data_IF_111999664128
#
_entry.id   IF_111999664128
#
_cell.length_a   1.000
_cell.length_b   1.000
_cell.length_c   1.000
_cell.angle_alpha   90.00
_cell.angle_beta   90.00
_cell.angle_gamma   90.00
#
_symmetry.space_group_name_H-M   'P 1'
#
loop_
_entity.id
_entity.type
_entity.pdbx_description
1 polymer ?
#
# COMPACT_ATOMS: atom_id res chain seq x y z
N UNK A 1 3.09 9.89 15.10
CA UNK A 1 2.82 10.27 13.60
C UNK A 1 2.48 9.19 12.95
N UNK A 2 1.72 9.56 11.60
CA UNK A 2 2.14 8.76 10.73
C UNK A 2 2.74 9.00 9.54
N UNK A 3 3.80 7.78 9.13
CA UNK A 3 4.58 7.99 8.04
C UNK A 3 4.30 7.02 6.87
N UNK A 4 4.27 7.08 5.65
CA UNK A 4 4.25 6.10 4.83
C UNK A 4 5.35 6.48 3.94
N UNK A 5 6.21 5.15 3.51
CA UNK A 5 7.50 5.25 2.94
C UNK A 5 6.87 3.94 1.67
N UNK A 6 7.48 4.88 -0.02
CA UNK A 6 7.35 4.82 -1.02
C UNK A 6 8.93 4.85 -1.18
N UNK A 7 9.37 3.62 -0.98
CA UNK A 7 11.36 3.98 -1.75
C UNK A 7 11.51 4.42 -3.07
N UNK A 8 10.52 3.80 -4.11
CA UNK A 8 10.38 3.61 -5.27
C UNK A 8 9.07 4.75 -5.91
N UNK A 9 8.59 5.63 -5.32
CA UNK A 9 7.78 6.38 -6.46
C UNK A 9 7.82 6.48 -7.73
N UNK A 10 6.65 6.75 -8.42
CA UNK A 10 6.41 6.88 -9.64
C UNK A 10 5.12 7.87 -10.07
N UNK A 11 5.58 8.57 -11.00
CA UNK A 11 4.64 8.99 -12.01
C UNK A 11 3.43 8.09 -12.58
N UNK A 12 2.59 7.87 -12.42
CA UNK A 12 1.96 7.08 -13.45
C UNK A 12 1.31 7.85 -14.52
N UNK A 13 1.63 7.59 -15.95
CA UNK A 13 0.88 8.25 -17.14
C UNK A 13 0.40 7.34 -17.53
N UNK A 14 -1.44 7.61 -17.38
CA UNK A 14 -2.14 6.60 -17.86
C UNK A 14 -2.43 7.30 -19.31
N UNK A 15 -2.52 6.63 -20.46
CA UNK A 15 -2.60 6.69 -21.99
C UNK A 15 -4.23 6.15 -22.26
N UNK A 16 -4.84 6.61 -22.86
CA UNK A 16 -6.32 6.00 -23.16
C UNK A 16 -5.61 5.77 -25.08
N UNK A 17 -5.95 4.71 -25.58
CA UNK A 17 -6.20 4.61 -27.38
C UNK A 17 -7.18 3.28 -27.40
N UNK A 18 -8.30 3.57 -28.71
CA UNK A 18 -8.53 2.99 -28.67
C UNK A 18 -8.21 1.29 -28.97
N UNK A 19 -7.05 1.52 -29.98
CA UNK A 19 -6.25 -0.11 -29.99
C UNK A 19 -5.10 0.40 -30.15
N UNK A 20 -3.88 -0.75 -29.61
CA UNK A 20 -2.27 -0.36 -29.15
C UNK A 20 -1.80 -0.79 -30.15
N UNK A 21 -1.14 -0.53 -31.22
CA UNK A 21 -0.81 -1.51 -32.44
C UNK A 21 0.91 -1.17 -32.46
N UNK A 22 1.31 -2.44 -31.75
CA UNK A 22 2.66 -2.53 -32.04
C UNK A 22 3.48 -1.94 -33.42
N UNK A 23 4.19 -0.99 -33.20
CA UNK A 23 5.54 -0.34 -34.20
C UNK A 23 4.58 0.68 -35.36
N UNK A 24 3.35 0.70 -34.77
CA UNK A 24 2.45 1.81 -35.41
C UNK A 24 2.71 3.18 -34.87
N UNK A 25 1.82 4.33 -35.50
CA UNK A 25 1.74 5.60 -34.66
C UNK A 25 0.68 5.37 -33.77
N UNK A 26 0.07 5.20 -32.50
CA UNK A 26 -0.70 5.30 -31.82
C UNK A 26 -1.14 7.21 -31.49
N UNK A 27 -2.17 7.24 -31.62
CA UNK A 27 -3.00 8.51 -31.05
C UNK A 27 -3.94 8.27 -29.36
N UNK A 28 -3.80 8.90 -28.74
CA UNK A 28 -3.84 9.22 -26.94
C UNK A 28 -5.82 9.74 -27.33
N UNK A 29 -6.51 9.50 -26.77
CA UNK A 29 -7.86 9.73 -26.21
C UNK A 29 -8.13 10.93 -25.35
N UNK A 30 -7.14 10.77 -24.33
CA UNK A 30 -7.16 11.32 -23.26
C UNK A 30 -5.59 10.50 -22.54
N UNK A 31 -5.44 11.31 -21.50
CA UNK A 31 -4.08 11.36 -20.68
C UNK A 31 -4.48 11.73 -19.31
N UNK A 32 -3.76 11.27 -18.48
CA UNK A 32 -3.71 11.35 -16.97
C UNK A 32 -2.55 11.37 -16.49
N UNK A 33 -1.43 12.41 -15.45
CA UNK A 33 -0.80 12.16 -15.23
C UNK A 33 -1.20 11.96 -13.36
N UNK A 34 -0.43 10.98 -12.71
CA UNK A 34 -1.03 10.60 -11.81
C UNK A 34 0.70 10.35 -10.17
N UNK A 35 0.27 10.98 -9.07
CA UNK A 35 1.40 10.75 -7.88
C UNK A 35 0.83 9.12 -8.10
N UNK A 36 2.02 8.45 -7.78
CA UNK A 36 1.74 6.49 -7.54
C UNK A 36 2.83 6.02 -6.52
N UNK A 37 2.51 4.91 -6.53
CA UNK A 37 3.22 4.35 -5.29
C UNK A 37 2.11 3.86 -3.98
N UNK A 38 2.57 2.41 -3.72
CA UNK A 38 1.77 2.04 -2.43
C UNK A 38 1.73 2.68 -0.94
N UNK A 39 2.94 3.33 -0.50
CA UNK A 39 2.54 4.32 0.00
C UNK A 39 2.23 5.74 -0.22
N UNK A 40 2.04 6.45 -1.38
CA UNK A 40 1.38 7.50 -1.49
C UNK A 40 -0.09 7.13 -1.84
N UNK A 41 -0.49 5.95 -2.20
CA UNK A 41 -2.10 5.85 -2.09
C UNK A 41 -2.27 5.90 -1.29
N UNK A 42 -1.95 4.94 0.63
CA UNK A 42 -2.00 4.81 1.42
C UNK A 42 -1.95 6.37 2.59
N UNK A 43 -0.69 7.25 1.87
CA UNK A 43 -1.41 8.71 2.01
C UNK A 43 -2.03 9.18 1.68
N UNK A 44 -2.67 9.38 0.73
CA UNK A 44 -4.08 9.76 0.49
C UNK A 44 -4.98 9.52 0.86
N UNK A 45 -5.13 8.17 0.81
CA UNK A 45 -6.10 7.62 1.50
C UNK A 45 -6.54 8.32 2.89
N UNK A 46 -5.32 8.30 4.24
CA UNK A 46 -5.00 8.46 5.26
C UNK A 46 -5.75 9.63 5.49
N UNK A 47 -5.18 10.46 4.77
CA UNK A 47 -5.05 12.24 4.80
C UNK A 47 -6.89 12.34 4.36
N UNK A 48 -7.63 11.83 3.10
CA UNK A 48 -9.14 11.87 2.88
C UNK A 48 -9.42 11.08 3.91
N UNK A 49 -9.21 10.10 4.96
CA UNK A 49 -10.04 9.90 5.88
C UNK A 49 -9.54 10.53 7.37
N UNK A 50 -9.38 12.00 7.73
CA UNK A 50 -8.92 13.01 8.37
C UNK A 50 -7.66 12.67 9.45
N UNK A 51 -7.14 11.72 8.64
CA UNK A 51 -5.08 11.90 9.52
C UNK A 51 -4.36 12.16 9.10
N UNK A 52 -3.79 13.48 9.54
CA UNK A 52 -2.65 13.82 9.04
C UNK A 52 -1.37 13.13 9.23
N UNK A 53 -0.72 13.00 8.46
CA UNK A 53 0.16 12.19 7.90
C UNK A 53 1.68 12.37 6.93
N UNK A 54 2.98 11.96 6.70
CA UNK A 54 3.73 12.43 6.10
C UNK A 54 4.52 11.07 4.80
N UNK A 55 4.34 11.69 3.87
CA UNK A 55 4.38 10.57 2.38
C UNK A 55 6.27 10.63 2.47
N UNK A 56 7.38 9.84 2.38
CA UNK A 56 8.61 10.27 2.52
C UNK A 56 8.96 8.83 1.54
N UNK A 57 9.85 9.05 1.38
CA UNK A 57 11.06 8.26 0.69
C UNK A 57 11.89 8.67 -0.19
N UNK A 58 11.95 8.25 -1.67
CA UNK A 58 13.27 9.01 -2.63
C UNK A 58 12.52 9.32 -3.87
N UNK A 59 12.58 10.91 -3.84
CA UNK A 59 12.20 11.19 -5.40
C UNK A 59 13.85 12.76 -6.18
N UNK A 60 13.27 12.45 -7.03
CA UNK A 60 14.19 13.62 -8.13
C UNK A 60 13.84 13.88 -9.37
N UNK A 61 14.26 15.06 -9.34
CA UNK A 61 13.87 16.16 -10.99
C UNK A 61 12.49 16.31 -10.84
N UNK A 62 12.11 16.48 -11.68
CA UNK A 62 10.84 17.16 -12.65
C UNK A 62 9.42 16.39 -11.97
N UNK A 63 9.84 15.37 -11.97
CA UNK A 63 9.04 14.13 -11.77
C UNK A 63 8.36 13.92 -9.99
N UNK A 64 9.91 14.24 -9.73
CA UNK A 64 9.58 14.20 -7.84
C UNK A 64 8.73 15.38 -7.19
N UNK A 65 9.25 16.64 -8.24
CA UNK A 65 8.58 17.82 -7.97
C UNK A 65 7.50 17.74 -8.05
N UNK A 66 6.65 16.86 -9.16
CA UNK A 66 5.29 16.97 -9.56
C UNK A 66 4.38 16.28 -8.37
N UNK A 67 5.44 15.03 -7.62
CA UNK A 67 4.90 14.27 -6.82
C UNK A 67 4.76 15.15 -5.59
N UNK A 68 5.59 15.82 -4.94
CA UNK A 68 5.78 16.67 -4.04
C UNK A 68 4.63 17.89 -3.67
N UNK A 69 4.30 18.36 -4.86
CA UNK A 69 3.46 19.15 -5.35
C UNK A 69 1.69 18.77 -5.22
N UNK A 70 1.72 17.49 -5.79
CA UNK A 70 0.35 16.49 -5.85
C UNK A 70 0.33 16.43 -4.19
N UNK A 71 1.10 15.93 -3.49
CA UNK A 71 0.93 15.72 -2.24
C UNK A 71 0.63 16.69 -1.27
N UNK A 72 0.99 18.25 -1.69
CA UNK A 72 0.60 18.98 -0.96
C UNK A 72 -0.86 19.35 -1.04
N UNK A 73 -1.39 19.66 -2.57
CA UNK A 73 -2.61 20.08 -2.73
C UNK A 73 -3.70 19.54 -2.25
N UNK A 74 -3.21 17.66 -2.17
CA UNK A 74 -4.13 16.64 -1.26
C UNK A 74 -4.21 16.69 -0.07
N UNK A 75 -3.05 17.90 0.47
CA UNK A 75 -3.21 17.68 1.99
C UNK A 75 -1.63 17.11 2.73
N UNK A 76 -1.54 16.41 2.31
CA UNK A 76 -0.86 15.30 2.76
C UNK A 76 1.44 16.07 2.80
N UNK A 77 1.89 15.86 4.05
CA UNK A 77 3.37 16.68 4.28
C UNK A 77 4.15 15.44 3.13
N UNK A 78 4.66 16.30 2.40
CA UNK A 78 5.61 15.60 1.67
C UNK A 78 7.16 16.01 2.56
N UNK A 79 7.86 14.98 2.91
CA UNK A 79 9.03 14.47 3.50
C UNK A 79 9.85 13.55 2.83
N UNK A 80 10.32 14.31 1.67
CA UNK A 80 11.09 12.85 0.69
C UNK A 80 12.81 13.09 0.86
N UNK A 81 13.55 12.79 0.73
CA UNK A 81 15.16 12.90 0.47
C UNK A 81 15.10 12.74 -0.97
N UNK A 82 15.37 13.58 -1.44
CA UNK A 82 16.34 14.03 -2.73
C UNK A 82 16.71 13.33 -3.06
N UNK A 83 17.26 12.18 -4.41
CA UNK A 83 18.38 11.72 -5.08
C UNK A 83 18.35 12.27 -6.52
N UNK A 84 19.85 12.01 -6.99
CA UNK A 84 20.25 12.43 -8.33
C UNK A 84 19.19 11.85 -9.05
N UNK A 85 19.03 12.24 -10.33
CA UNK A 85 18.00 11.84 -11.74
C UNK A 85 16.36 11.94 -11.39
N UNK A 86 15.42 11.29 -12.24
CA UNK A 86 13.79 11.46 -12.59
C UNK A 86 13.99 10.66 -11.78
N UNK A 87 12.87 10.50 -10.83
CA UNK A 87 11.70 9.86 -10.04
C UNK A 87 10.70 9.22 -11.80
N UNK A 88 10.61 8.22 -11.75
CA UNK A 88 10.51 7.19 -13.11
C UNK A 88 8.90 7.40 -13.59
N UNK A 89 8.55 6.92 -14.54
CA UNK A 89 7.47 7.60 -14.97
C UNK A 89 7.34 6.08 -15.33
N UNK A 90 5.70 5.72 -14.92
CA UNK A 90 5.41 4.02 -15.62
C UNK A 90 4.31 4.38 -16.42
N UNK A 91 3.98 4.20 -17.62
CA UNK A 91 3.13 4.24 -18.69
C UNK A 91 1.82 2.88 -18.69
N UNK A 92 0.43 3.54 -18.48
CA UNK A 92 -0.32 2.85 -18.55
C UNK A 92 -1.27 2.85 -19.59
N UNK A 93 -0.90 2.11 -20.40
CA UNK A 93 -1.88 2.18 -22.01
C UNK A 93 -2.81 1.46 -21.34
N UNK A 94 -4.38 1.83 -21.60
CA UNK A 94 -5.64 1.62 -21.60
C UNK A 94 -6.07 1.51 -22.90
N UNK A 95 -6.63 0.33 -23.43
CA UNK A 95 -7.15 0.02 -25.01
C UNK A 95 -8.06 -1.18 -24.83
N UNK A 96 -8.22 -2.02 -25.47
CA UNK A 96 -8.62 -3.63 -25.09
C UNK A 96 -8.18 -3.85 -24.36
N UNK A 97 -7.00 -4.42 -23.87
CA UNK A 97 -6.05 -4.96 -23.29
C UNK A 97 -5.32 -3.93 -22.65
N UNK A 98 -4.69 -3.97 -21.35
CA UNK A 98 -4.26 -3.20 -20.56
C UNK A 98 -2.98 -3.49 -20.35
N UNK A 99 -2.44 -2.53 -21.10
CA UNK A 99 -0.44 -2.57 -20.89
C UNK A 99 0.27 -1.45 -19.92
N UNK A 100 1.07 -1.95 -19.18
CA UNK A 100 1.90 -1.65 -18.12
C UNK A 100 3.28 -1.37 -18.59
N UNK A 101 4.13 -0.36 -18.59
CA UNK A 101 5.97 -0.20 -18.71
C UNK A 101 6.23 0.89 -17.68
N UNK A 102 6.74 -0.80 -16.44
CA UNK A 102 7.23 0.53 -15.59
C UNK A 102 9.14 0.83 -15.30
N UNK A 103 9.19 1.80 -15.38
CA UNK A 103 10.44 2.04 -15.53
C UNK A 103 10.93 1.52 -13.48
N UNK A 104 12.39 1.56 -14.32
CA UNK A 104 13.46 0.96 -12.78
C UNK A 104 13.19 2.36 -11.55
N UNK A 105 13.64 3.45 -11.91
CA UNK A 105 13.59 4.23 -11.14
C UNK A 105 15.12 4.81 -10.89
N UNK A 106 15.56 6.14 -10.41
CA UNK A 106 16.95 6.73 -9.71
C UNK A 106 17.40 5.88 -8.85
N UNK A 107 19.15 5.93 -9.23
CA UNK A 107 19.69 4.67 -8.07
C UNK A 107 19.88 5.88 -6.95
N UNK A 108 19.36 5.05 -5.81
CA UNK A 108 19.58 5.79 -4.48
C UNK A 108 20.61 5.20 -3.95
N UNK A 109 21.82 6.27 -2.66
CA UNK A 109 23.29 5.94 -2.66
C UNK A 109 22.66 5.62 -1.18
N UNK A 110 23.77 4.96 -0.88
CA UNK A 110 23.70 4.53 0.80
C UNK A 110 24.02 5.84 1.71
N UNK A 111 24.04 7.14 1.10
CA UNK A 111 24.41 7.72 2.03
C UNK A 111 23.16 8.45 1.97
N UNK A 112 22.31 8.52 1.04
CA UNK A 112 20.71 8.70 0.95
C UNK A 112 19.89 7.84 1.63
N UNK A 113 20.38 6.88 1.96
CA UNK A 113 19.18 5.90 2.45
C UNK A 113 19.93 6.15 3.95
N UNK A 114 21.03 6.63 4.39
CA UNK A 114 21.30 7.04 5.72
C UNK A 114 20.52 8.37 6.22
N UNK A 115 20.23 9.62 5.23
CA UNK A 115 19.61 10.28 5.20
C UNK A 115 18.01 10.59 5.52
N UNK A 116 17.67 9.27 5.04
CA UNK A 116 16.20 9.28 5.29
C UNK A 116 16.44 8.31 6.62
N UNK A 117 16.82 7.56 7.10
CA UNK A 117 17.15 6.80 8.53
C UNK A 117 17.56 7.64 9.70
N UNK A 118 17.92 8.79 9.72
CA UNK A 118 18.09 9.64 10.33
C UNK A 118 17.17 10.46 10.96
N UNK A 119 16.09 10.67 9.87
CA UNK A 119 14.85 11.28 10.42
C UNK A 119 14.10 10.20 11.52
N UNK A 120 14.08 9.00 10.69
CA UNK A 120 13.26 8.43 11.70
C UNK A 120 13.82 8.03 12.78
N UNK A 121 15.22 7.80 13.41
CA UNK A 121 16.25 7.71 14.34
C UNK A 121 15.80 8.78 15.42
N UNK A 122 16.00 10.20 15.00
CA UNK A 122 15.19 11.32 15.63
C UNK A 122 14.22 11.47 15.96
N UNK A 123 13.44 11.13 15.19
CA UNK A 123 11.62 11.84 15.14
C UNK A 123 10.39 10.75 15.63
N UNK A 124 11.16 9.26 15.85
CA UNK A 124 10.08 7.88 15.74
C UNK A 124 9.97 7.81 17.06
N UNK A 125 8.66 7.48 17.45
CA UNK A 125 8.37 6.92 18.91
C UNK A 125 7.42 5.95 19.02
N UNK A 126 6.92 5.70 20.02
CA UNK A 126 6.11 4.26 20.35
C UNK A 126 4.25 4.62 19.87
N UNK A 127 4.28 5.47 19.89
CA UNK A 127 2.97 6.29 18.97
C UNK A 127 2.97 6.52 17.60
N UNK A 128 3.71 6.30 17.24
CA UNK A 128 4.37 6.38 15.94
C UNK A 128 3.17 5.40 14.89
N UNK A 129 3.17 5.43 13.54
CA UNK A 129 2.44 4.35 12.52
C UNK A 129 4.03 4.92 11.71
N UNK A 130 4.66 3.20 11.07
CA UNK A 130 4.77 3.29 9.83
C UNK A 130 4.65 2.47 8.84
N UNK A 131 3.90 3.07 8.13
CA UNK A 131 3.39 2.30 6.59
C UNK A 131 5.23 2.18 6.07
N UNK A 132 5.89 0.75 5.30
CA UNK A 132 6.43 0.32 4.52
C UNK A 132 5.82 -0.15 3.15
N UNK A 133 5.51 0.59 2.34
CA UNK A 133 5.39 -0.23 1.23
C UNK A 133 5.89 0.06 -0.30
N UNK A 134 5.33 -1.23 -1.14
CA UNK A 134 5.72 -0.94 -2.38
C UNK A 134 7.26 -2.00 -2.51
N UNK A 135 8.00 -1.83 -3.76
CA UNK A 135 9.38 -2.42 -3.89
C UNK A 135 10.73 -1.62 -3.63
N UNK A 136 11.31 -2.46 -3.80
CA UNK A 136 12.91 -1.50 -3.74
C UNK A 136 13.39 -0.53 -4.68
N UNK A 137 13.53 0.68 -4.41
CA UNK A 137 14.55 1.73 -5.66
C UNK A 137 15.76 0.64 -5.77
N UNK A 138 16.19 0.77 -6.96
CA UNK A 138 17.59 0.87 -7.45
C UNK A 138 18.74 1.16 -6.42
N UNK A 139 19.46 0.06 -6.01
CA UNK A 139 20.87 0.69 -5.48
C UNK A 139 20.24 0.23 -3.21
N UNK A 140 18.96 -0.55 -3.26
CA UNK A 140 18.54 -0.48 -2.36
C UNK A 140 18.19 -2.06 -2.52
N UNK A 141 18.17 -2.64 -1.49
CA UNK A 141 17.70 -4.36 -1.20
C UNK A 141 16.90 -4.53 -0.02
N UNK A 142 17.13 -6.15 0.51
CA UNK A 142 16.27 -6.72 1.91
C UNK A 142 16.96 -5.48 2.79
N UNK A 143 17.73 -5.23 3.16
CA UNK A 143 18.61 -4.77 4.10
C UNK A 143 17.66 -3.16 4.76
N UNK A 144 17.43 -2.55 3.31
CA UNK A 144 16.71 -1.25 3.96
C UNK A 144 15.68 -1.29 4.22
N UNK A 145 14.64 -2.71 4.24
CA UNK A 145 13.27 -2.72 4.74
C UNK A 145 13.82 -3.43 6.28
N UNK A 146 14.83 -3.87 6.24
CA UNK A 146 15.29 -4.63 7.64
C UNK A 146 15.90 -3.51 8.86
N UNK A 147 15.98 -2.46 7.97
CA UNK A 147 16.66 -1.99 8.96
C UNK A 147 15.55 -0.76 9.50
N UNK A 148 14.59 0.02 8.29
CA UNK A 148 13.33 0.29 9.25
C UNK A 148 12.38 -0.54 10.16
N UNK A 149 12.23 -1.73 9.51
CA UNK A 149 11.82 -2.79 10.12
C UNK A 149 12.39 -2.89 11.69
N UNK A 150 13.52 -3.15 12.21
CA UNK A 150 14.35 -3.01 12.94
C UNK A 150 14.07 -1.87 13.79
N UNK A 151 14.09 -0.62 13.30
CA UNK A 151 13.82 0.68 13.68
C UNK A 151 12.87 1.10 14.78
N UNK A 152 11.56 0.42 13.63
CA UNK A 152 10.55 0.77 14.57
C UNK A 152 9.78 -0.30 15.29
N UNK A 153 10.64 -1.66 15.41
CA UNK A 153 10.69 -2.49 16.84
C UNK A 153 11.37 -1.90 17.98
N UNK A 154 12.71 -1.33 17.74
CA UNK A 154 13.56 -0.89 18.59
C UNK A 154 12.61 0.41 19.59
N UNK A 155 12.41 1.35 18.42
CA UNK A 155 11.50 2.50 18.92
C UNK A 155 9.71 1.99 19.75
N UNK A 156 9.32 0.63 19.51
CA UNK A 156 8.19 0.61 19.82
C UNK A 156 6.90 0.81 18.70
N UNK A 157 7.16 1.76 17.40
CA UNK A 157 6.24 1.92 16.41
C UNK A 157 5.52 0.99 16.12
N UNK A 158 4.23 1.42 15.62
CA UNK A 158 3.55 0.50 14.89
C UNK A 158 4.06 0.27 13.71
N UNK A 159 4.37 -0.83 13.20
CA UNK A 159 5.33 -1.00 11.49
C UNK A 159 4.31 -1.78 10.64
N UNK A 160 3.56 -1.02 9.53
CA UNK A 160 2.40 -1.49 8.49
C UNK A 160 3.37 -2.07 7.25
N UNK A 161 3.27 -2.95 7.12
CA UNK A 161 4.28 -3.71 6.18
C UNK A 161 3.34 -4.29 4.89
N UNK A 162 3.36 -3.63 3.30
CA UNK A 162 2.97 -4.29 2.19
C UNK A 162 3.93 -4.33 1.12
N UNK A 163 4.59 -4.89 0.88
CA UNK A 163 5.60 -5.77 0.00
C UNK A 163 5.82 -7.00 -0.72
N UNK A 164 6.38 -7.35 -1.61
CA UNK A 164 6.36 -8.65 -1.87
C UNK A 164 6.74 -9.74 -0.95
N UNK A 165 7.03 -10.79 -1.44
CA UNK A 165 7.12 -11.76 -0.95
C UNK A 165 8.58 -11.96 -0.33
N UNK A 166 9.90 -11.83 -0.41
CA UNK A 166 10.92 -11.87 -0.33
C UNK A 166 11.02 -10.50 0.95
N UNK A 167 10.73 -9.60 0.63
CA UNK A 167 10.66 -8.54 1.45
C UNK A 167 10.20 -8.65 2.99
N UNK A 168 8.84 -9.00 2.28
CA UNK A 168 7.64 -9.26 3.75
C UNK A 168 8.04 -10.34 4.82
N UNK A 169 8.84 -11.57 3.76
CA UNK A 169 9.38 -12.62 4.92
C UNK A 169 10.67 -12.48 5.73
N UNK A 170 11.28 -11.68 4.89
CA UNK A 170 12.69 -11.32 5.88
C UNK A 170 12.36 -10.05 7.13
N UNK A 171 10.95 -9.36 6.75
CA UNK A 171 10.78 -8.34 8.15
C UNK A 171 9.95 -8.79 9.03
N UNK A 172 9.38 -10.17 8.76
CA UNK A 172 8.53 -10.62 10.07
C UNK A 172 9.20 -10.97 11.52
N UNK A 173 10.75 -11.30 11.07
CA UNK A 173 11.29 -11.17 12.26
C UNK A 173 11.30 -9.65 13.36
N UNK A 174 10.69 -9.11 13.04
CA UNK A 174 10.52 -7.24 13.53
C UNK A 174 9.31 -7.36 13.64
N UNK A 175 8.32 -8.29 14.02
CA UNK A 175 6.71 -8.17 14.95
C UNK A 175 6.25 -7.18 13.68
N UNK A 176 5.59 -6.65 12.27
CA UNK A 176 5.31 -5.83 11.80
C UNK A 176 3.50 -5.79 12.13
N UNK A 177 3.12 -4.85 12.87
CA UNK A 177 2.39 -5.17 13.48
C UNK A 177 0.86 -5.42 12.61
N UNK A 178 0.86 -5.16 11.73
CA UNK A 178 0.11 -5.87 10.21
C UNK A 178 0.53 -5.62 9.22
N UNK A 179 0.59 -7.07 8.13
CA UNK A 179 0.63 -7.49 6.78
C UNK A 179 -0.46 -7.25 5.82
N UNK A 180 -0.60 -7.04 4.83
CA UNK A 180 -1.82 -7.57 3.74
C UNK A 180 -1.47 -8.57 2.75
N UNK A 181 -1.15 -10.03 2.74
CA UNK A 181 -1.43 -10.11 1.04
C UNK A 181 -2.45 -10.75 0.71
N UNK A 182 -2.44 -10.75 -0.27
CA UNK A 182 -3.93 -11.65 -0.79
C UNK A 182 -3.23 -12.60 -1.09
N UNK A 183 -4.51 -13.40 -1.55
CA UNK A 183 -4.51 -15.43 -1.15
C UNK A 183 -3.66 -15.46 -2.02
N UNK A 184 -3.04 -15.42 -3.29
CA UNK A 184 -2.19 -15.64 -4.51
C UNK A 184 -1.04 -15.37 -3.64
N UNK A 185 -0.35 -14.68 -3.08
CA UNK A 185 1.01 -13.90 -2.47
C UNK A 185 1.12 -14.97 -1.39
N UNK A 186 -0.02 -15.08 -0.24
CA UNK A 186 -0.18 -15.94 0.80
C UNK A 186 0.47 -17.43 0.32
N UNK A 187 -0.60 -17.98 -0.81
CA UNK A 187 0.00 -18.90 -1.37
C UNK A 187 1.36 -19.56 -1.88
N UNK A 188 1.69 -18.41 -2.35
CA UNK A 188 2.98 -18.13 -3.21
C UNK A 188 4.41 -18.91 -1.97
N UNK A 189 3.92 -17.65 -0.89
CA UNK A 189 4.80 -17.82 0.19
C UNK A 189 5.00 -19.01 0.92
N UNK A 190 4.11 -19.87 0.65
CA UNK A 190 4.10 -21.52 0.92
C UNK A 190 4.02 -22.23 -0.02
N UNK A 191 4.17 -21.95 -1.03
CA UNK A 191 4.74 -23.07 -2.05
C UNK A 191 3.41 -23.76 -2.32
N UNK A 192 1.99 -23.29 -1.84
CA UNK A 192 0.39 -23.90 -2.16
C UNK A 192 -0.52 -23.20 -2.90
N UNK A 193 -0.88 -23.80 -3.25
CA UNK A 193 -2.19 -23.17 -4.13
C UNK A 193 -3.68 -23.12 -2.94
N UNK A 194 -4.31 -21.83 -2.28
CA UNK A 194 -5.64 -22.15 -0.97
C UNK A 194 -6.39 -22.07 -2.05
N UNK A 195 -7.55 -23.24 -1.67
CA UNK A 195 -8.76 -23.59 -1.89
C UNK A 195 -9.74 -22.85 -1.55
N UNK A 196 -9.84 -22.54 -0.13
CA UNK A 196 -11.12 -22.33 0.73
C UNK A 196 -10.29 -21.33 2.01
N UNK A 197 -11.63 -20.87 2.81
CA UNK A 197 -11.07 -20.23 3.92
C UNK A 197 -10.08 -21.05 4.59
N UNK A 198 -10.41 -21.64 4.98
CA UNK A 198 -10.25 -22.64 6.13
C UNK A 198 -8.46 -22.94 6.05
N UNK A 199 -8.51 -23.03 4.66
CA UNK A 199 -6.66 -23.02 4.52
C UNK A 199 -6.03 -21.80 4.50
N UNK A 200 -6.55 -20.40 3.89
CA UNK A 200 -5.96 -19.28 4.26
C UNK A 200 -5.86 -18.83 5.88
N UNK A 201 -6.99 -19.19 6.69
CA UNK A 201 -6.45 -19.14 7.81
C UNK A 201 -5.44 -20.12 8.22
N UNK A 202 -5.35 -21.12 7.70
CA UNK A 202 -4.36 -22.11 8.45
C UNK A 202 -3.10 -21.55 8.10
N UNK A 203 -2.81 -21.36 6.52
CA UNK A 203 -1.55 -20.42 6.24
C UNK A 203 -0.86 -19.14 6.81
N UNK A 204 -2.63 -18.02 7.61
CA UNK A 204 -1.90 -17.04 8.10
C UNK A 204 -1.74 -17.06 9.17
N UNK A 205 -2.05 -18.05 9.91
CA UNK A 205 -1.56 -18.44 11.39
C UNK A 205 -0.16 -18.93 11.33
N UNK A 206 0.51 -19.77 10.15
CA UNK A 206 1.54 -19.88 10.03
C UNK A 206 2.31 -18.87 9.56
N UNK A 207 2.40 -17.50 9.27
CA UNK A 207 2.92 -16.17 9.03
C UNK A 207 2.53 -15.49 10.56
N UNK A 208 1.78 -15.76 11.51
CA UNK A 208 1.50 -15.53 12.13
C UNK A 208 2.68 -15.87 13.54
N UNK A 209 2.82 -17.23 13.40
CA UNK A 209 4.26 -17.98 13.74
C UNK A 209 5.36 -16.99 13.42
N UNK A 210 5.63 -16.67 12.20
CA UNK A 210 6.92 -16.42 11.83
C UNK A 210 6.80 -14.94 12.24
N UNK A 211 5.93 -14.36 12.80
CA UNK A 211 6.15 -12.86 13.76
C UNK A 211 4.83 -11.90 13.64
N UNK A 212 4.13 -11.88 12.39
CA UNK A 212 3.48 -10.98 11.83
C UNK A 212 2.48 -10.75 13.03
N UNK A 213 1.88 -9.65 13.83
CA UNK A 213 1.05 -9.65 14.53
C UNK A 213 -0.29 -9.67 14.14
N UNK A 214 -0.58 -9.04 13.16
CA UNK A 214 -2.05 -9.02 12.44
C UNK A 214 -2.02 -9.43 11.15
N UNK A 215 -3.23 -10.23 10.48
CA UNK A 215 -2.92 -10.54 9.08
C UNK A 215 -4.32 -10.21 8.17
N UNK A 216 -4.52 -9.35 7.57
CA UNK A 216 -5.67 -9.02 6.26
C UNK A 216 -5.08 -9.96 5.47
N UNK A 217 -5.70 -10.86 4.89
CA UNK A 217 -6.12 -11.84 3.46
C UNK A 217 -6.87 -11.29 2.64
N UNK A 218 -6.28 -9.88 1.72
CA UNK A 218 -7.18 -9.76 0.46
C UNK A 218 -7.72 -10.81 -0.59
N UNK A 219 -9.02 -11.58 -0.71
CA UNK A 219 -9.73 -12.30 -1.77
C UNK A 219 -10.36 -11.25 -3.01
N UNK A 220 -10.00 -10.30 -3.09
CA UNK A 220 -10.83 -9.71 -4.43
C UNK A 220 -12.17 -9.47 -4.39
N UNK A 221 -13.02 -9.83 -5.01
CA UNK A 221 -14.16 -10.16 -4.87
C UNK A 221 -15.37 -11.14 -3.77
N UNK A 222 -14.60 -12.12 -3.39
CA UNK A 222 -14.17 -12.59 -1.92
C UNK A 222 -14.20 -11.72 -0.68
N UNK A 223 -14.20 -10.81 -0.74
CA UNK A 223 -14.15 -9.86 0.39
C UNK A 223 -12.57 -9.95 1.28
N UNK A 224 -12.28 -10.28 2.39
CA UNK A 224 -11.09 -10.01 3.12
C UNK A 224 -11.32 -11.13 4.43
N UNK A 225 -10.35 -11.70 4.94
CA UNK A 225 -10.08 -12.41 6.04
C UNK A 225 -9.00 -11.20 7.17
N UNK A 226 -9.19 -11.35 8.47
CA UNK A 226 -8.17 -10.85 9.35
C UNK A 226 -7.86 -11.53 10.26
N UNK A 227 -6.78 -12.39 10.64
CA UNK A 227 -6.37 -13.06 12.16
C UNK A 227 -5.54 -11.58 13.16
N UNK A 228 -5.94 -11.83 13.55
CA UNK A 228 -5.44 -10.86 15.03
C UNK A 228 -4.62 -11.29 15.77
N UNK A 229 -3.39 -10.81 15.96
CA UNK A 229 -2.37 -11.34 17.44
C UNK A 229 -2.95 -12.65 18.78
N UNK A 230 -4.01 -12.33 19.05
CA UNK A 230 -4.87 -12.91 20.09
C UNK A 230 -5.36 -14.25 19.18
N UNK A 231 -5.32 -14.37 18.28
CA UNK A 231 -6.08 -15.70 17.16
C UNK A 231 -7.43 -15.30 16.69
N UNK A 232 -8.24 -13.97 17.19
CA UNK A 232 -9.59 -14.22 16.65
C UNK A 232 -9.46 -13.86 15.29
N UNK A 233 -10.47 -14.36 14.07
CA UNK A 233 -10.52 -14.18 13.27
C UNK A 233 -11.69 -13.53 12.90
N UNK A 234 -12.00 -12.66 11.95
CA UNK A 234 -12.74 -12.34 11.48
C UNK A 234 -13.09 -12.33 9.51
N UNK A 235 -14.17 -12.17 9.04
CA UNK A 235 -14.36 -12.26 8.09
C UNK A 235 -14.99 -11.02 6.96
N UNK A 236 -14.54 -10.42 5.99
CA UNK A 236 -15.77 -9.16 5.64
C UNK A 236 -16.08 -9.99 3.76
N UNK A 237 -17.47 -9.48 3.49
CA UNK A 237 -17.79 -9.23 2.47
C UNK A 237 -17.27 -8.20 1.75
N UNK A 238 -17.85 -7.71 0.28
CA UNK A 238 -17.55 -6.62 -0.18
C UNK A 238 -19.23 -5.77 -0.53
N UNK A 239 -19.23 -4.51 -1.02
CA UNK A 239 -19.85 -3.99 -1.27
C UNK A 239 -20.36 -4.03 -2.82
N UNK A 240 -21.77 -4.27 -3.12
CA UNK A 240 -21.87 -4.13 -4.30
C UNK A 240 -21.35 -2.47 -5.47
N UNK A 241 -21.06 -2.88 -6.04
CA UNK A 241 -20.42 -2.10 -7.29
C UNK A 241 -20.04 -2.77 -8.58
N UNK A 242 -19.51 -1.63 -9.45
CA UNK A 242 -18.56 -1.73 -10.86
C UNK A 242 -17.53 -1.70 -10.28
N UNK A 243 -16.57 -2.67 -10.62
CA UNK A 243 -15.33 -2.45 -10.54
C UNK A 243 -14.47 -1.48 -11.71
N UNK A 244 -14.19 -0.21 -12.03
CA UNK A 244 -13.44 0.37 -12.82
C UNK A 244 -11.57 0.36 -12.75
N UNK A 245 -10.91 0.05 -11.37
CA UNK A 245 -9.91 0.08 -11.74
C UNK A 245 -9.59 -0.61 -10.55
N UNK A 246 -8.60 -1.56 -10.31
CA UNK A 246 -8.06 -2.16 -9.09
C UNK A 246 -7.01 -1.86 -8.58
N UNK A 247 -5.66 -0.92 -9.31
CA UNK A 247 -5.39 -0.52 -8.87
C UNK A 247 -5.05 0.12 -7.51
N UNK A 248 -4.11 0.60 -6.86
CA UNK A 248 -4.49 0.86 -4.94
C UNK A 248 -5.67 0.65 -4.28
N UNK A 249 -6.10 -0.45 -4.57
CA UNK A 249 -7.48 -0.91 -4.00
C UNK A 249 -7.18 -1.22 -2.45
N UNK A 250 -5.77 -2.39 -2.82
CA UNK A 250 -5.27 -3.38 -1.39
C UNK A 250 -4.56 -1.85 -0.75
N UNK A 251 -4.02 -0.84 -1.30
CA UNK A 251 -2.96 -0.28 -0.23
C UNK A 251 -4.24 0.72 0.14
N UNK A 252 -5.12 0.97 -0.11
CA UNK A 252 -6.43 2.05 0.15
C UNK A 252 -7.22 1.09 1.36
N UNK A 253 -7.38 -0.35 1.17
CA UNK A 253 -7.56 -1.44 2.39
C UNK A 253 -6.85 -1.59 3.69
N UNK A 254 -5.75 -1.40 3.55
CA UNK A 254 -4.71 -1.23 4.37
C UNK A 254 -5.01 -0.09 4.96
N UNK A 255 -4.63 0.99 4.38
CA UNK A 255 -4.93 2.42 5.16
C UNK A 255 -6.23 2.82 5.78
N UNK A 256 -7.14 2.12 5.08
CA UNK A 256 -8.51 2.21 5.90
C UNK A 256 -9.00 1.58 6.92
N UNK A 257 -7.99 0.43 7.24
CA UNK A 257 -8.40 -0.15 8.33
C UNK A 257 -7.38 0.61 9.37
N UNK A 258 -6.00 0.48 9.13
CA UNK A 258 -5.15 1.17 10.33
C UNK A 258 -5.47 2.32 10.71
N UNK A 259 -6.11 3.39 9.72
CA UNK A 259 -6.87 4.60 10.00
C UNK A 259 -7.60 4.56 11.17
N UNK A 260 -8.88 3.18 11.06
CA UNK A 260 -10.04 2.58 12.08
C UNK A 260 -9.71 2.66 12.73
N UNK A 261 -8.10 1.61 13.26
CA UNK A 261 -7.96 0.86 14.57
C UNK A 261 -7.35 2.18 15.28
N UNK A 262 -6.86 3.43 14.57
CA UNK A 262 -5.83 4.07 15.40
C UNK A 262 -7.32 4.92 16.05
N UNK A 263 -8.18 5.17 15.64
CA UNK A 263 -9.63 6.21 16.57
C UNK A 263 -10.10 5.28 17.37
N UNK A 264 -10.51 3.49 16.98
CA UNK A 264 -11.39 2.87 17.48
C UNK A 264 -10.42 1.56 18.59
N UNK A 265 -9.52 1.15 18.25
CA UNK A 265 -9.43 0.03 19.02
C UNK A 265 -10.40 -1.21 18.49
N UNK A 266 -10.85 -1.14 17.55
CA UNK A 266 -11.74 -2.53 16.89
C UNK A 266 -11.52 -2.98 16.08
N UNK A 267 -10.99 -3.99 16.14
CA UNK A 267 -10.85 -5.00 14.75
C UNK A 267 -11.84 -5.42 13.46
N UNK A 268 -13.19 -5.71 14.19
CA UNK A 268 -14.23 -5.66 13.27
C UNK A 268 -14.40 -4.60 12.61
N UNK A 269 -14.25 -3.45 13.27
CA UNK A 269 -14.83 -1.96 12.62
C UNK A 269 -13.66 -1.71 11.68
N UNK A 270 -12.18 -1.50 11.92
CA UNK A 270 -11.30 -1.74 10.83
C UNK A 270 -11.28 -2.49 9.99
N UNK A 271 -11.45 -3.85 10.19
CA UNK A 271 -11.50 -4.66 8.67
C UNK A 271 -12.60 -4.21 7.64
N UNK A 272 -14.04 -3.56 8.27
CA UNK A 272 -14.99 -2.86 7.95
C UNK A 272 -15.18 -2.11 7.10
N UNK A 273 -13.96 -1.10 7.58
CA UNK A 273 -13.48 0.18 7.31
C UNK A 273 -12.29 0.23 5.71
N UNK A 274 -11.87 -1.11 6.09
CA UNK A 274 -10.75 -1.25 5.33
C UNK A 274 -11.21 -1.21 3.69
N UNK A 275 -12.30 -3.09 3.83
CA UNK A 275 -13.16 -3.47 2.84
C UNK A 275 -13.88 -2.43 1.68
N UNK A 276 -14.33 -1.62 2.72
CA UNK A 276 -15.28 -0.54 1.70
C UNK A 276 -14.19 0.59 1.31
N UNK A 277 -13.10 1.33 2.00
CA UNK A 277 -12.27 1.92 1.39
C UNK A 277 -11.34 1.15 -0.12
N UNK A 278 -10.60 -0.02 0.22
CA UNK A 278 -10.42 -0.81 -1.27
C UNK A 278 -11.74 -1.02 -2.02
N UNK A 279 -12.83 -1.51 -1.78
CA UNK A 279 -13.68 -1.27 -2.57
C UNK A 279 -14.10 -0.14 -3.43
N UNK A 280 -14.10 1.31 -2.38
CA UNK A 280 -14.20 2.69 -3.29
C UNK A 280 -13.49 2.60 -4.22
N UNK A 281 -11.85 3.02 -3.99
CA UNK A 281 -10.68 2.44 -4.98
C UNK A 281 -11.40 2.05 -6.28
N UNK A 282 -11.19 0.61 -6.04
CA UNK A 282 -11.76 -0.60 -7.38
C UNK A 282 -13.07 0.11 -7.87
N UNK A 283 -14.28 0.92 -7.07
CA UNK A 283 -14.79 1.38 -8.15
C UNK A 283 -14.50 2.59 -8.72
N UNK A 284 -13.78 3.60 -8.12
CA UNK A 284 -12.86 4.53 -8.69
C UNK A 284 -12.09 4.62 -9.87
N UNK A 285 -11.50 6.04 -10.95
CA UNK A 285 -10.95 5.76 -11.48
C UNK A 285 -9.34 5.88 -10.97
N UNK A 286 -9.59 6.19 -9.63
CA UNK A 286 -7.98 6.57 -8.95
C UNK A 286 -8.38 6.51 -7.26
N UNK A 287 -8.14 6.76 -6.64
CA UNK A 287 -8.24 6.35 -5.23
C UNK A 287 -9.46 7.22 -4.64
N UNK A 288 -10.39 6.22 -4.06
CA UNK A 288 -11.90 7.16 -3.35
C UNK A 288 -11.72 8.26 -2.33
N UNK A 289 -12.59 8.96 -3.05
CA UNK A 289 -12.90 10.04 -2.39
C UNK A 289 -13.43 9.70 -1.03
N UNK A 290 -13.36 10.45 0.03
CA UNK A 290 -14.09 10.29 1.43
C UNK A 290 -15.76 9.59 1.56
N UNK A 291 -16.15 10.77 0.19
CA UNK A 291 -17.78 10.40 0.54
C UNK A 291 -18.18 8.89 0.00
N UNK A 292 -17.57 8.30 -1.07
CA UNK A 292 -17.88 7.17 -1.09
C UNK A 292 -17.85 5.79 -0.58
N UNK A 293 -16.29 6.03 0.36
CA UNK A 293 -15.97 5.28 1.48
C UNK A 293 -16.93 5.11 2.28
N UNK A 294 -17.48 6.08 3.10
CA UNK A 294 -18.40 6.23 3.63
C UNK A 294 -19.98 5.90 3.29
N UNK A 295 -20.10 5.98 1.65
CA UNK A 295 -21.31 5.58 1.37
C UNK A 295 -21.36 4.00 1.13
N UNK A 296 -20.22 3.27 1.14
CA UNK A 296 -20.42 2.03 0.80
C UNK A 296 -19.83 1.30 2.13
N UNK A 297 -19.02 2.40 3.33
CA UNK A 297 -18.99 1.32 4.66
C UNK A 297 -20.07 0.55 5.37
N UNK A 298 -21.45 1.08 5.27
CA UNK A 298 -22.82 0.82 6.02
C UNK A 298 -23.08 -0.93 4.88
N UNK A 299 -22.64 -1.08 3.52
CA UNK A 299 -23.25 -2.20 3.15
C UNK A 299 -21.88 -3.55 3.23
N UNK A 300 -20.95 -3.28 4.16
CA UNK A 300 -20.08 -4.51 4.82
C UNK A 300 -20.91 -5.16 5.68
N UNK A 301 -20.50 -6.48 5.47
CA UNK A 301 -20.91 -7.46 6.98
C UNK A 301 -19.34 -7.91 7.60
N UNK A 302 -19.50 -8.00 8.45
CA UNK A 302 -18.18 -8.51 8.94
C UNK A 302 -18.87 -9.57 10.03
N UNK A 303 -18.13 -10.96 10.04
CA UNK A 303 -18.61 -11.93 10.93
C UNK A 303 -17.70 -12.61 11.53
N UNK A 304 -17.33 -12.38 13.11
CA UNK A 304 -16.42 -13.07 13.68
C UNK A 304 -16.69 -14.62 13.83
N UNK A 305 -15.30 -15.42 13.49
CA UNK A 305 -15.34 -16.73 13.52
C UNK A 305 -14.71 -17.83 14.99
#
# INVERSE_FOLDING_TARGET
>A
MIYTITFNPAVDLVIQVDQCQLGELNRSKGEAYVAGGKGINASLVLQRLGHVNYATGFVGGFTGQYIKDTLIQEGVKPLFVEVDGITRVNVKVKSQEETEINAAGPQVSPEKFAELLAIFERDLSSDDVVFLAGNAAPGLDVKAYIAIAKLCQERGAKFVLDTNKQLLTECLLYRPFVIKPNHHELGEIFGVSLKDEAEIIHYAKKLQELGARHIIVSRGGEGALLLTEDGQVFSSDIPKGRVVNSVGAGDSMLAGFVATYLETGDFAQSLKRGAATGSATAYSVWIAERQLIDDLVNQIHVVAH
#
